data_IF_735674483365
#
_entry.id   IF_735674483365
#
_cell.length_a   1.000
_cell.length_b   1.000
_cell.length_c   1.000
_cell.angle_alpha   90.00
_cell.angle_beta   90.00
_cell.angle_gamma   90.00
#
_symmetry.space_group_name_H-M   'P 1'
#
loop_
_entity.id
_entity.type
_entity.pdbx_description
1 polymer ?
#
# COMPACT_ATOMS: atom_id res chain seq x y z
N UNK A 1 -28.08 -0.13 30.56
CA UNK A 1 -27.34 0.22 28.79
C UNK A 1 -26.86 -0.90 27.51
N UNK A 2 -26.39 -2.14 28.16
CA UNK A 2 -25.97 -3.21 27.36
C UNK A 2 -27.05 -3.35 26.28
N UNK A 3 -28.33 -3.34 26.37
CA UNK A 3 -28.72 -4.08 25.14
C UNK A 3 -28.63 -3.23 23.66
N UNK A 4 -28.04 -1.86 23.25
CA UNK A 4 -28.27 -1.38 22.29
C UNK A 4 -26.66 -1.79 21.69
N UNK A 5 -25.64 -1.44 22.70
CA UNK A 5 -24.78 -2.02 22.24
C UNK A 5 -24.09 -3.54 21.54
N UNK A 6 -25.05 -4.41 21.90
CA UNK A 6 -25.30 -5.58 21.99
C UNK A 6 -26.04 -5.60 20.46
N UNK A 7 -27.17 -5.15 20.59
CA UNK A 7 -28.08 -4.79 18.80
C UNK A 7 -26.88 -4.08 18.09
N UNK A 8 -26.31 -3.13 17.99
CA UNK A 8 -25.09 -2.59 17.11
C UNK A 8 -24.59 -3.68 16.54
N UNK A 9 -23.38 -4.83 17.53
CA UNK A 9 -23.25 -5.22 17.26
C UNK A 9 -23.18 -6.29 16.24
N UNK A 10 -24.21 -7.06 16.74
CA UNK A 10 -25.01 -8.09 16.09
C UNK A 10 -25.31 -7.60 14.55
N UNK A 11 -25.74 -6.11 14.44
CA UNK A 11 -26.37 -5.97 13.47
C UNK A 11 -24.99 -5.84 12.22
N UNK A 12 -24.07 -5.01 13.12
CA UNK A 12 -22.71 -4.50 12.26
C UNK A 12 -22.13 -6.18 11.48
N UNK A 13 -22.02 -7.37 12.65
CA UNK A 13 -21.83 -8.69 12.06
C UNK A 13 -22.19 -8.93 10.94
N UNK A 14 -23.87 -9.14 11.25
CA UNK A 14 -24.54 -9.41 9.73
C UNK A 14 -24.60 -8.86 8.65
N UNK A 15 -24.61 -7.30 8.59
CA UNK A 15 -24.61 -6.51 7.36
C UNK A 15 -23.43 -5.75 6.87
N UNK A 16 -22.34 -5.82 7.48
CA UNK A 16 -21.08 -5.53 7.26
C UNK A 16 -20.94 -3.68 7.34
N UNK A 17 -21.85 -3.36 8.11
CA UNK A 17 -22.40 -1.65 7.62
C UNK A 17 -21.47 -1.20 9.02
N UNK A 18 -20.86 -1.27 9.52
CA UNK A 18 -19.79 -1.03 10.85
C UNK A 18 -21.08 0.31 11.56
N UNK A 19 -21.86 0.02 12.07
CA UNK A 19 -22.07 1.27 12.41
C UNK A 19 -21.78 1.82 14.33
N UNK A 20 -21.93 3.07 14.60
CA UNK A 20 -22.33 3.38 16.37
C UNK A 20 -23.22 3.38 16.84
N UNK A 21 -23.47 3.45 18.16
CA UNK A 21 -24.09 3.54 18.95
C UNK A 21 -25.48 4.79 18.41
N UNK A 22 -24.99 5.75 17.77
CA UNK A 22 -25.83 6.55 17.29
C UNK A 22 -26.50 6.64 16.10
N UNK A 23 -26.05 5.28 15.48
CA UNK A 23 -26.84 5.05 14.40
C UNK A 23 -25.83 5.47 12.91
N UNK A 24 -24.78 6.34 12.77
CA UNK A 24 -23.61 6.88 11.95
C UNK A 24 -22.86 5.95 11.49
N UNK A 25 -22.41 5.90 10.33
CA UNK A 25 -21.86 5.00 9.58
C UNK A 25 -20.24 5.24 10.45
N UNK A 26 -19.37 4.25 10.92
CA UNK A 26 -17.82 3.81 10.93
C UNK A 26 -16.59 4.01 9.90
N UNK A 27 -15.64 4.79 10.31
CA UNK A 27 -14.93 4.98 8.98
C UNK A 27 -14.14 3.63 8.20
N UNK A 28 -14.70 2.79 9.51
CA UNK A 28 -14.26 1.13 8.87
C UNK A 28 -15.42 0.46 7.85
N UNK A 29 -17.10 1.50 7.49
CA UNK A 29 -17.42 0.76 6.76
C UNK A 29 -17.08 0.82 5.42
N UNK A 30 -18.02 -0.59 4.85
CA UNK A 30 -17.22 -0.87 3.37
C UNK A 30 -15.85 -1.55 3.60
N UNK A 31 -14.61 -1.46 4.33
CA UNK A 31 -13.69 -2.59 4.18
C UNK A 31 -14.10 -3.58 4.65
N UNK A 32 -12.82 -4.48 4.06
CA UNK A 32 -12.53 -6.08 4.13
C UNK A 32 -11.89 -6.34 4.67
N UNK A 33 -11.63 -6.66 5.53
CA UNK A 33 -9.96 -6.98 6.06
C UNK A 33 -9.21 -7.98 5.40
N UNK A 34 -10.16 -9.07 4.25
CA UNK A 34 -9.19 -10.37 3.59
C UNK A 34 -8.77 -9.04 2.35
N UNK A 35 -9.78 -8.16 1.96
CA UNK A 35 -9.62 -7.58 0.23
C UNK A 35 -8.34 -6.56 0.85
N UNK A 36 -8.50 -5.40 1.93
CA UNK A 36 -7.89 -4.62 2.51
C UNK A 36 -5.88 -5.62 2.58
N UNK A 37 -5.99 -7.02 2.94
CA UNK A 37 -4.79 -7.39 2.60
C UNK A 37 -4.28 -7.65 1.42
N UNK A 38 -5.45 -8.01 0.66
CA UNK A 38 -4.65 -8.52 -1.12
C UNK A 38 -3.98 -6.96 -1.62
N UNK A 39 -4.67 -6.32 -1.16
CA UNK A 39 -4.12 -4.67 -1.93
C UNK A 39 -2.95 -4.45 -0.79
N UNK A 40 -2.51 -4.73 0.24
CA UNK A 40 -1.69 -4.07 0.85
C UNK A 40 -0.31 -5.05 -0.09
N UNK A 41 -0.51 -6.48 0.08
CA UNK A 41 0.71 -7.47 -0.68
C UNK A 41 0.84 -7.33 -1.74
N UNK A 42 0.18 -6.40 -2.77
CA UNK A 42 0.38 -6.11 -3.98
C UNK A 42 0.43 -4.88 -4.45
N UNK A 43 0.35 -4.28 -3.42
CA UNK A 43 0.69 -2.29 -3.04
C UNK A 43 2.06 -2.16 -4.17
N UNK A 44 3.01 -2.72 -4.65
CA UNK A 44 4.00 -2.22 -5.24
C UNK A 44 3.43 -2.27 -6.33
N UNK A 45 2.79 -3.56 -7.00
CA UNK A 45 2.85 -4.17 -8.38
C UNK A 45 0.84 -3.01 -8.61
N UNK A 46 0.44 -2.83 -7.85
CA UNK A 46 -0.99 -1.79 -7.99
C UNK A 46 -0.39 -0.20 -8.56
N UNK A 47 0.76 -0.22 -7.85
CA UNK A 47 1.26 1.40 -8.13
C UNK A 47 2.05 1.38 -9.40
N UNK A 48 2.52 0.42 -9.78
CA UNK A 48 3.25 0.05 -11.62
C UNK A 48 2.70 -0.27 -12.12
N UNK A 49 1.12 -0.12 -11.95
CA UNK A 49 -0.25 -0.36 -13.08
C UNK A 49 0.15 -1.75 -14.10
N UNK A 50 0.98 -2.43 -13.58
CA UNK A 50 1.42 -3.74 -14.49
C UNK A 50 -0.23 -4.53 -14.45
N UNK A 51 -0.42 -4.61 -16.04
CA UNK A 51 -1.57 -5.33 -16.42
C UNK A 51 -2.08 -6.79 -15.90
N UNK A 52 -0.76 -7.53 -15.79
CA UNK A 52 -0.76 -8.60 -15.26
C UNK A 52 -0.77 -9.19 -14.05
N UNK A 53 -0.29 -8.45 -13.44
CA UNK A 53 -0.31 -8.31 -11.94
C UNK A 53 -1.78 -7.75 -11.25
N UNK A 54 -2.15 -6.83 -11.96
CA UNK A 54 -3.37 -6.43 -11.45
C UNK A 54 -4.86 -7.27 -11.98
N UNK A 55 -4.43 -8.39 -13.03
CA UNK A 55 -5.10 -9.30 -13.54
C UNK A 55 -5.14 -10.74 -12.31
N UNK A 56 -4.06 -10.58 -11.55
CA UNK A 56 -3.63 -11.55 -10.40
C UNK A 56 -4.46 -11.17 -9.44
N UNK A 57 -3.88 -9.64 -9.30
CA UNK A 57 -4.67 -8.93 -8.14
C UNK A 57 -6.89 -9.15 -7.96
N UNK A 58 -7.08 -8.92 -9.09
CA UNK A 58 -8.45 -9.03 -9.48
C UNK A 58 -8.76 -10.62 -9.60
N UNK A 59 -8.38 -11.71 -9.84
CA UNK A 59 -8.64 -13.45 -9.64
C UNK A 59 -8.85 -13.49 -8.18
N UNK A 60 -7.49 -13.35 -7.33
CA UNK A 60 -7.51 -13.18 -5.76
C UNK A 60 -9.13 -12.56 -5.34
N UNK A 61 -9.50 -11.29 -5.51
CA UNK A 61 -10.27 -11.19 -5.18
C UNK A 61 -11.56 -11.41 -5.92
N UNK A 62 -11.63 -12.35 -6.91
CA UNK A 62 -12.61 -12.92 -7.34
C UNK A 62 -13.11 -14.46 -6.37
N UNK A 63 -12.12 -15.11 -6.18
CA UNK A 63 -11.74 -15.99 -5.41
C UNK A 63 -12.66 -15.94 -4.08
N UNK A 64 -12.20 -14.70 -3.09
CA UNK A 64 -12.44 -14.11 -2.15
C UNK A 64 -14.10 -13.97 -2.08
N UNK A 65 -14.41 -13.30 -2.97
CA UNK A 65 -16.06 -13.19 -3.15
C UNK A 65 -17.16 -14.57 -3.18
N UNK A 66 -16.51 -15.28 -3.95
CA UNK A 66 -17.31 -16.84 -3.85
C UNK A 66 -17.15 -17.22 -2.25
N UNK A 67 -16.26 -17.11 -1.35
CA UNK A 67 -16.07 -17.59 -0.27
C UNK A 67 -16.93 -16.84 1.12
N UNK A 68 -17.32 -15.71 0.48
CA UNK A 68 -17.29 -14.26 1.35
C UNK A 68 -18.77 -14.46 1.55
N UNK A 69 -19.54 -13.88 2.74
CA UNK A 69 -20.88 -13.64 3.24
C UNK A 69 -21.56 -12.89 2.14
N UNK A 70 -23.22 -12.60 1.86
CA UNK A 70 -23.38 -12.20 0.38
C UNK A 70 -23.45 -10.73 0.66
N UNK A 71 -23.24 -10.15 2.00
CA UNK A 71 -23.64 -8.92 2.73
C UNK A 71 -22.43 -7.84 1.92
N UNK A 72 -20.63 -8.71 2.25
CA UNK A 72 -19.65 -8.14 1.78
C UNK A 72 -19.57 -8.06 0.07
N UNK A 73 -20.05 -8.74 -0.96
CA UNK A 73 -19.92 -8.85 -2.11
C UNK A 73 -20.12 -7.88 -2.86
N UNK A 74 -21.28 -6.72 -2.71
CA UNK A 74 -21.14 -5.29 -3.16
C UNK A 74 -19.59 -4.46 -3.09
N UNK A 75 -18.68 -4.97 -1.68
CA UNK A 75 -17.41 -4.10 -1.62
C UNK A 75 -16.69 -4.65 -2.36
N UNK A 76 -16.65 -6.13 -2.32
CA UNK A 76 -15.70 -7.28 -3.20
C UNK A 76 -15.34 -6.78 -4.66
N UNK A 77 -16.95 -6.37 -5.16
CA UNK A 77 -17.47 -5.48 -6.74
C UNK A 77 -16.62 -4.46 -6.53
N UNK A 78 -16.73 -3.98 -5.85
CA UNK A 78 -16.19 -2.45 -6.01
C UNK A 78 -14.50 -2.29 -6.12
N UNK A 79 -14.28 -3.34 -4.45
CA UNK A 79 -12.24 -3.39 -5.01
C UNK A 79 -11.83 -3.62 -6.42
N UNK A 80 -12.16 -4.93 -6.59
CA UNK A 80 -12.40 -5.08 -8.21
C UNK A 80 -12.45 -4.07 -9.27
N UNK A 81 -13.31 -3.22 -8.95
CA UNK A 81 -13.54 -2.00 -10.07
C UNK A 81 -12.45 -1.45 -9.65
N UNK A 82 -12.05 -0.58 -8.73
CA UNK A 82 -10.80 -0.22 -8.51
C UNK A 82 -9.60 -0.75 -9.52
N UNK A 83 -9.13 -1.81 -8.98
CA UNK A 83 -8.39 -2.81 -9.60
C UNK A 83 -8.50 -2.48 -11.23
N UNK A 84 -9.29 -2.93 -11.81
CA UNK A 84 -9.95 -2.59 -13.40
C UNK A 84 -9.52 -1.46 -13.99
N UNK A 85 -10.09 0.19 -13.18
CA UNK A 85 -9.85 1.31 -12.91
C UNK A 85 -8.73 1.74 -13.30
N UNK A 86 -7.86 1.27 -12.03
CA UNK A 86 -6.18 1.27 -12.26
C UNK A 86 -5.50 0.97 -13.61
N UNK A 87 -5.76 -0.63 -14.11
CA UNK A 87 -5.65 -1.04 -14.96
C UNK A 87 -5.96 -0.57 -16.59
N UNK A 88 -7.52 0.10 -16.56
CA UNK A 88 -7.28 0.76 -17.63
C UNK A 88 -6.37 2.32 -17.34
N UNK A 89 -6.19 2.98 -16.74
CA UNK A 89 -5.90 3.82 -16.38
C UNK A 89 -4.35 4.32 -16.49
N UNK A 90 -3.81 3.12 -16.23
CA UNK A 90 -2.05 3.14 -15.99
C UNK A 90 -1.89 3.85 -15.32
N UNK A 91 -2.76 3.90 -13.97
CA UNK A 91 -1.91 4.92 -12.58
C UNK A 91 -2.93 4.48 -11.50
N UNK A 92 -2.43 5.01 -10.32
CA UNK A 92 -3.18 4.88 -9.34
C UNK A 92 -3.74 6.86 -9.14
N UNK A 93 -3.53 7.81 -9.78
CA UNK A 93 -4.34 8.63 -9.86
C UNK A 93 -5.47 9.12 -9.74
N UNK A 94 -5.95 8.40 -10.58
CA UNK A 94 -7.47 8.01 -10.99
C UNK A 94 -8.44 7.55 -9.46
N UNK A 95 -7.85 7.29 -8.21
CA UNK A 95 -8.21 7.20 -7.02
C UNK A 95 -8.54 8.57 -6.52
N UNK A 96 -7.92 9.75 -6.73
CA UNK A 96 -8.23 10.95 -6.39
C UNK A 96 -9.29 11.53 -6.91
N UNK A 97 -9.26 11.24 -8.51
CA UNK A 97 -10.29 11.70 -9.05
C UNK A 97 -11.64 10.93 -8.93
N UNK A 98 -11.51 9.47 -8.46
CA UNK A 98 -12.67 8.90 -8.00
C UNK A 98 -13.17 9.31 -6.71
N UNK A 99 -12.34 9.71 -5.55
CA UNK A 99 -12.82 10.26 -4.34
C UNK A 99 -13.40 11.42 -4.66
N UNK A 100 -12.98 12.89 -5.74
CA UNK A 100 -13.75 13.98 -5.70
C UNK A 100 -14.71 13.83 -6.36
N UNK A 101 -15.14 12.19 -6.96
CA UNK A 101 -16.58 12.84 -7.66
C UNK A 101 -17.41 12.20 -6.56
N UNK A 102 -16.96 10.88 -5.97
CA UNK A 102 -18.13 11.09 -4.64
C UNK A 102 -18.15 11.82 -3.69
N UNK A 103 -17.08 12.43 -3.23
CA UNK A 103 -17.22 13.85 -2.50
C UNK A 103 -18.68 14.86 -3.18
N UNK A 104 -18.19 15.01 -4.11
CA UNK A 104 -19.36 16.03 -5.48
C UNK A 104 -20.66 15.39 -5.05
N UNK A 105 -20.60 14.62 -5.48
CA UNK A 105 -21.85 13.06 -4.90
C UNK A 105 -22.34 13.52 -3.55
N UNK A 106 -21.90 12.75 -3.22
CA UNK A 106 -22.43 13.17 -1.17
C UNK A 106 -22.66 14.25 -0.85
N UNK A 107 -21.90 15.73 -1.37
CA UNK A 107 -22.22 16.69 -0.83
C UNK A 107 -22.95 17.76 -2.11
N UNK A 108 -23.25 17.21 -3.07
CA UNK A 108 -23.91 17.77 -3.68
C UNK A 108 -25.42 18.17 -3.40
N UNK A 109 -26.27 19.56 -4.00
CA UNK A 109 -27.10 19.94 -3.45
C UNK A 109 -28.48 18.76 -3.64
N UNK A 110 -28.29 18.01 -4.29
CA UNK A 110 -29.56 16.85 -4.52
C UNK A 110 -29.61 15.92 -3.15
N UNK A 111 -31.14 16.01 -2.67
CA UNK A 111 -31.26 14.60 -1.96
C UNK A 111 -31.72 13.30 -2.32
N UNK A 112 -30.36 12.86 -1.40
CA UNK A 112 -30.23 11.39 -1.77
C UNK A 112 -30.91 10.49 -0.97
N UNK A 113 -31.49 9.23 -1.06
CA UNK A 113 -31.85 8.04 -0.23
C UNK A 113 -30.84 7.34 0.71
N UNK A 114 -30.90 7.39 2.12
CA UNK A 114 -30.07 7.18 2.84
C UNK A 114 -29.17 6.06 2.67
N UNK A 115 -30.26 4.88 1.82
CA UNK A 115 -29.18 3.85 1.37
C UNK A 115 -27.82 4.25 -0.11
N UNK A 116 -28.48 5.69 -0.42
CA UNK A 116 -27.72 5.91 -1.30
C UNK A 116 -26.40 6.42 -1.05
N UNK A 117 -26.79 7.27 -0.28
CA UNK A 117 -25.49 7.83 1.23
C UNK A 117 -24.74 6.79 1.71
N UNK A 118 -25.30 6.12 2.43
CA UNK A 118 -24.27 4.94 3.08
C UNK A 118 -23.71 4.09 1.89
N UNK A 119 -24.04 3.60 0.62
CA UNK A 119 -22.95 2.82 -0.41
C UNK A 119 -22.06 4.18 -0.47
N UNK A 120 -22.19 5.36 -1.00
CA UNK A 120 -21.20 6.04 -1.22
C UNK A 120 -20.43 6.80 -0.04
N UNK A 121 -20.81 6.71 1.17
CA UNK A 121 -19.90 6.70 2.23
C UNK A 121 -18.80 5.49 2.26
N UNK A 122 -18.95 4.52 2.52
CA UNK A 122 -18.36 2.91 2.20
C UNK A 122 -18.03 2.55 1.42
N UNK A 123 -18.13 3.19 0.31
CA UNK A 123 -16.99 3.49 -1.08
C UNK A 123 -16.18 4.26 -1.28
N UNK A 124 -16.27 5.45 -0.74
CA UNK A 124 -15.64 6.29 0.05
C UNK A 124 -14.65 6.08 0.89
N UNK A 125 -14.27 5.43 2.02
CA UNK A 125 -13.95 4.87 2.98
C UNK A 125 -12.82 3.66 2.39
N UNK A 126 -13.48 3.01 1.41
CA UNK A 126 -12.35 1.85 0.48
C UNK A 126 -11.26 2.74 -0.21
N UNK A 127 -11.83 4.07 -1.04
CA UNK A 127 -11.21 4.59 -1.70
C UNK A 127 -9.80 5.32 -0.77
N UNK A 128 -10.39 5.93 0.42
CA UNK A 128 -9.56 6.73 1.32
C UNK A 128 -7.94 5.62 2.04
N UNK A 129 -9.18 4.61 2.51
CA UNK A 129 -8.09 3.42 2.85
C UNK A 129 -6.55 2.89 1.93
N UNK A 130 -7.42 2.74 0.75
CA UNK A 130 -6.58 2.50 -0.22
C UNK A 130 -5.46 3.93 -0.45
N UNK A 131 -5.85 5.12 -0.87
CA UNK A 131 -4.93 6.06 -0.83
C UNK A 131 -3.81 6.04 0.30
N UNK A 132 -4.44 5.94 1.74
CA UNK A 132 -3.47 5.81 2.82
C UNK A 132 -2.13 4.88 2.44
N UNK A 133 -2.55 3.83 2.26
CA UNK A 133 -2.17 2.67 2.59
C UNK A 133 -0.83 2.77 0.85
N UNK A 134 -1.41 3.45 -0.42
CA UNK A 134 -0.75 3.95 -0.98
C UNK A 134 0.52 4.57 -0.33
N UNK A 135 0.24 5.83 0.12
CA UNK A 135 1.14 6.37 0.68
C UNK A 135 2.03 6.49 1.70
N UNK A 136 1.43 5.14 2.89
CA UNK A 136 2.01 4.36 3.87
C UNK A 136 3.41 4.05 3.22
N UNK A 137 2.81 3.19 2.18
CA UNK A 137 3.93 2.17 1.09
C UNK A 137 4.61 3.09 0.72
N UNK A 138 4.80 3.89 -0.15
CA UNK A 138 5.58 4.72 -0.94
C UNK A 138 6.93 5.79 0.52
N UNK A 139 6.25 5.97 1.42
CA UNK A 139 6.80 6.52 3.08
C UNK A 139 8.19 5.62 2.94
N UNK A 140 7.59 4.11 3.40
CA UNK A 140 8.56 3.06 3.66
C UNK A 140 9.47 2.73 2.43
N UNK A 141 9.11 2.72 1.11
CA UNK A 141 10.07 2.73 0.55
C UNK A 141 11.47 3.56 0.30
N UNK A 142 11.05 4.81 0.24
CA UNK A 142 11.71 6.20 0.77
C UNK A 142 12.67 5.75 1.75
N UNK A 143 12.03 5.43 2.79
CA UNK A 143 13.02 5.16 3.80
C UNK A 143 14.02 4.36 3.98
N UNK A 144 13.39 3.13 3.04
CA UNK A 144 14.81 1.51 2.75
C UNK A 144 15.91 2.03 2.17
N UNK A 145 15.43 3.13 1.35
CA UNK A 145 16.27 3.54 -0.63
C UNK A 145 17.24 4.88 0.65
N UNK A 146 16.53 5.29 1.36
CA UNK A 146 18.34 6.03 2.20
C UNK A 146 18.97 5.44 3.49
N UNK A 147 18.36 4.10 3.88
CA UNK A 147 19.57 3.42 4.35
C UNK A 147 20.49 3.30 3.62
N UNK A 148 19.97 2.28 2.39
CA UNK A 148 21.00 1.53 1.50
C UNK A 148 21.65 2.63 0.88
N UNK A 149 21.85 3.71 0.98
CA UNK A 149 22.49 4.64 0.37
C UNK A 149 23.58 5.43 0.90
N UNK A 150 23.36 5.86 2.68
CA UNK A 150 24.08 5.66 3.69
C UNK A 150 25.12 5.00 4.49
N UNK A 151 26.00 3.84 3.69
CA UNK A 151 27.37 3.82 4.06
C UNK A 151 28.11 5.06 3.55
N UNK A 152 29.19 5.78 4.76
CA UNK A 152 30.19 6.79 4.12
C UNK A 152 31.38 5.57 4.27
N UNK A 153 31.61 5.36 2.71
CA UNK A 153 33.24 5.23 2.74
C UNK A 153 34.02 6.58 2.43
N UNK A 154 34.40 6.61 4.14
CA UNK A 154 35.19 8.10 4.27
C UNK A 154 36.48 7.48 5.46
N UNK A 155 37.72 6.82 5.48
CA UNK A 155 38.67 7.22 5.67
C UNK A 155 40.04 7.20 4.46
N UNK A 156 40.22 8.06 3.74
CA UNK A 156 41.64 7.82 3.23
C UNK A 156 42.14 8.91 4.21
N UNK A 157 43.18 8.28 4.61
CA UNK A 157 43.90 8.97 5.46
C UNK A 157 45.30 9.42 4.55
N UNK A 158 45.50 10.08 4.41
CA UNK A 158 46.81 10.40 3.28
C UNK A 158 47.32 11.45 4.38
N UNK A 159 48.85 11.21 4.30
CA UNK A 159 49.42 12.27 5.05
C UNK A 159 50.66 12.06 4.63
N UNK A 160 51.88 12.65 4.29
CA UNK A 160 52.24 13.38 3.35
C UNK A 160 53.85 13.10 3.11
N UNK A 161 54.01 13.00 1.89
CA UNK A 161 55.59 12.95 1.06
C UNK A 161 57.18 13.53 2.46
N UNK A 162 57.69 12.66 2.41
CA UNK A 162 59.20 12.93 2.41
C UNK A 162 60.28 12.12 1.99
N UNK A 163 60.59 12.84 0.77
CA UNK A 163 62.26 12.80 0.14
C UNK A 163 63.15 12.04 1.21
N UNK A 164 63.86 11.14 1.28
CA UNK A 164 65.26 11.12 1.51
C UNK A 164 65.61 9.99 0.05
N UNK A 165 66.65 10.72 -0.27
CA UNK A 165 67.56 9.93 -1.95
C UNK A 165 68.60 9.29 -0.82
N UNK A 166 69.07 8.15 -1.07
CA UNK A 166 70.33 7.58 -0.94
C UNK A 166 70.65 6.14 -1.54
N UNK A 167 71.36 6.35 -2.62
CA UNK A 167 72.14 5.04 -3.19
C UNK A 167 72.95 4.23 -2.73
N UNK A 168 72.94 3.06 -2.69
CA UNK A 168 73.97 1.99 -2.72
C UNK A 168 73.60 0.83 -3.32
N UNK A 169 73.63 -0.04 -4.30
CA UNK A 169 74.99 -0.29 -4.44
C UNK A 169 76.19 -1.32 -4.10
N UNK A 170 75.53 -2.85 -3.65
CA UNK A 170 76.41 -3.76 -3.61
C UNK A 170 75.69 -5.02 -4.53
N UNK A 171 76.53 -5.88 -5.32
CA UNK A 171 76.48 -6.74 -5.82
C UNK A 171 76.38 -8.03 -4.32
N UNK A 172 75.91 -9.41 -4.73
CA UNK A 172 76.96 -10.32 -4.66
C UNK A 172 75.70 -11.79 -4.41
N UNK A 173 76.31 -12.71 -6.11
CA UNK A 173 75.81 -13.87 -6.27
C UNK A 173 75.96 -14.74 -4.83
N UNK A 174 75.06 -15.81 -4.83
CA UNK A 174 75.18 -16.81 -4.34
C UNK A 174 74.45 -18.03 -4.26
N UNK A 175 74.80 -19.51 -5.50
CA UNK A 175 74.01 -20.72 -5.72
C UNK A 175 74.42 -20.77 -4.27
N UNK A 176 72.97 -21.90 -4.42
CA UNK A 176 73.67 -23.79 -3.65
C UNK A 176 71.44 -23.78 -3.58
N UNK A 177 71.14 -25.06 -4.52
CA UNK A 177 71.75 -26.58 -4.34
C UNK A 177 71.13 -27.10 -3.24
N UNK A 178 70.61 -28.28 -3.08
CA UNK A 178 69.47 -29.05 -1.99
C UNK A 178 68.48 -28.29 -1.71
N UNK A 179 67.17 -29.56 -2.16
CA UNK A 179 67.33 -30.70 -2.62
C UNK A 179 66.16 -31.29 -3.61
#
# INVERSE_FOLDING_TARGET
MHSVELLTTFINERTGLNRNTDGSLQPQAGLIDEAESVLQDHMRQIIKANKENLKQVKDILLALKETTAEHHQEMLKYYMYIVDKIATTGGTDVIKEMISALDRTLFGIEEKSTRTEETLKRRRNVLQSFQQKQRDFLQAEKKQNQMDTGSPHDHHNSLPESRVTFRSQTDWTHAHSEL
#
